data_IF_768169805678
#
_entry.id   IF_768169805678
#
_cell.length_a   1.000
_cell.length_b   1.000
_cell.length_c   1.000
_cell.angle_alpha   90.00
_cell.angle_beta   90.00
_cell.angle_gamma   90.00
#
_symmetry.space_group_name_H-M   'P 1'
#
loop_
_entity.id
_entity.type
_entity.pdbx_description
1 polymer ?
#
# COMPACT_ATOMS: atom_id res chain seq x y z
N UNK A 1 5.10 -19.14 9.13
CA UNK A 1 6.03 -18.27 10.07
C UNK A 1 6.29 -17.43 8.24
N UNK A 2 5.75 -16.42 7.67
CA UNK A 2 5.73 -15.52 6.73
C UNK A 2 6.87 -14.64 7.15
N UNK A 3 8.05 -15.04 6.25
CA UNK A 3 9.06 -13.95 6.32
C UNK A 3 8.96 -12.50 6.02
N UNK A 4 9.18 -11.78 7.22
CA UNK A 4 8.63 -10.23 7.24
C UNK A 4 9.30 -9.76 5.62
N UNK A 5 8.50 -9.57 4.57
CA UNK A 5 8.92 -9.33 3.06
C UNK A 5 8.90 -7.28 2.86
N UNK A 6 8.30 -6.93 4.05
CA UNK A 6 7.74 -5.19 4.04
C UNK A 6 9.26 -4.42 4.55
N UNK A 7 10.02 -3.82 3.65
CA UNK A 7 11.07 -3.18 3.26
C UNK A 7 11.05 -1.67 3.85
N UNK A 8 9.57 -1.35 3.52
CA UNK A 8 9.24 0.56 3.81
C UNK A 8 7.43 0.14 4.01
N UNK A 9 7.05 1.02 4.86
CA UNK A 9 5.51 1.22 4.69
C UNK A 9 5.28 2.65 4.62
N UNK A 10 4.62 2.86 3.69
CA UNK A 10 4.40 4.25 3.76
C UNK A 10 3.11 4.71 3.69
N UNK A 11 2.53 5.62 4.67
CA UNK A 11 1.24 5.98 5.18
C UNK A 11 1.07 7.01 4.22
N UNK A 12 -0.56 6.94 3.69
CA UNK A 12 -0.34 8.38 2.57
C UNK A 12 -1.64 8.86 2.58
N UNK A 13 -2.07 9.81 2.89
CA UNK A 13 -2.90 10.80 3.49
C UNK A 13 -3.60 10.50 4.56
N UNK A 14 -2.27 10.69 5.65
CA UNK A 14 -2.41 10.51 7.54
C UNK A 14 -3.38 11.74 7.37
N UNK A 15 -4.09 11.75 7.57
CA UNK A 15 -5.01 13.08 8.38
C UNK A 15 -4.03 13.13 9.87
N UNK A 16 -4.28 14.64 10.68
CA UNK A 16 -4.16 14.41 11.56
C UNK A 16 -4.39 14.23 13.18
N UNK A 17 -5.70 14.18 12.57
CA UNK A 17 -6.51 13.02 13.89
C UNK A 17 -5.97 11.71 14.02
N UNK A 18 -5.63 11.01 12.92
CA UNK A 18 -5.25 9.74 13.14
C UNK A 18 -4.02 9.40 13.83
N UNK A 19 -3.21 10.69 14.53
CA UNK A 19 -2.05 10.53 14.90
C UNK A 19 -2.69 9.74 16.74
N UNK A 20 -3.85 10.76 17.23
CA UNK A 20 -4.26 10.27 18.32
C UNK A 20 -4.85 8.40 18.62
N UNK A 21 -5.51 7.93 17.06
CA UNK A 21 -5.73 6.70 17.32
C UNK A 21 -4.13 5.65 16.95
N UNK A 22 -3.61 6.72 16.34
CA UNK A 22 -2.16 5.42 16.30
C UNK A 22 -1.19 5.45 17.49
N UNK A 23 -1.72 6.38 18.27
CA UNK A 23 -0.87 6.79 19.71
C UNK A 23 -1.04 5.30 20.76
N UNK A 24 -2.84 5.00 20.43
CA UNK A 24 -3.43 3.87 20.96
C UNK A 24 -3.03 2.26 20.46
N UNK A 25 -2.96 1.97 18.97
CA UNK A 25 -2.33 1.18 18.07
C UNK A 25 -0.52 1.00 18.13
N UNK A 26 0.09 2.08 18.77
CA UNK A 26 1.43 1.72 19.12
C UNK A 26 2.14 1.08 19.78
N UNK A 27 1.41 0.67 21.04
CA UNK A 27 1.80 -0.43 22.19
C UNK A 27 1.87 -2.35 21.06
N UNK A 28 1.35 -1.58 20.97
CA UNK A 28 0.62 -3.56 19.88
C UNK A 28 2.04 -3.76 18.77
N UNK A 29 3.01 -2.41 18.24
CA UNK A 29 3.43 -2.45 17.25
C UNK A 29 4.68 -2.97 17.52
N UNK A 30 5.50 -3.91 17.33
CA UNK A 30 7.05 -4.28 17.15
C UNK A 30 7.41 -2.80 16.87
N UNK A 31 8.77 -2.95 17.23
CA UNK A 31 10.04 -2.00 17.33
C UNK A 31 10.51 -1.67 15.82
N UNK A 32 10.57 -3.09 14.81
CA UNK A 32 10.76 -2.92 13.27
C UNK A 32 9.77 -2.63 12.58
N UNK A 33 8.50 -2.45 12.90
CA UNK A 33 7.38 -1.74 12.49
C UNK A 33 7.03 -0.14 12.43
N UNK A 34 7.17 0.05 13.58
CA UNK A 34 7.88 1.24 13.81
C UNK A 34 9.01 2.42 13.14
N UNK A 35 9.98 1.88 13.29
CA UNK A 35 11.03 2.01 12.40
C UNK A 35 10.61 3.05 10.74
N UNK A 36 9.91 1.47 10.24
CA UNK A 36 9.61 1.73 8.72
C UNK A 36 8.65 2.38 8.37
N UNK A 37 7.85 2.99 9.20
CA UNK A 37 6.62 3.90 9.27
C UNK A 37 7.05 5.08 8.94
N UNK A 38 6.53 5.88 7.15
CA UNK A 38 6.55 7.10 7.41
C UNK A 38 5.26 7.24 7.07
N UNK A 39 4.83 8.45 7.98
CA UNK A 39 3.53 9.16 7.70
C UNK A 39 3.71 10.01 6.67
N UNK A 40 3.05 10.03 5.41
CA UNK A 40 3.13 11.26 4.60
C UNK A 40 1.72 12.25 4.96
N UNK A 41 1.78 13.33 4.90
CA UNK A 41 0.17 14.24 4.95
C UNK A 41 0.02 13.99 3.02
N UNK A 42 -1.05 14.43 2.92
CA UNK A 42 -1.46 14.66 1.88
C UNK A 42 -1.17 15.40 0.67
N UNK A 43 -0.37 16.27 1.29
CA UNK A 43 0.60 17.51 0.14
C UNK A 43 1.95 16.73 0.49
N UNK A 44 2.55 15.89 0.52
CA UNK A 44 3.73 15.31 0.89
C UNK A 44 3.94 13.94 0.13
N UNK A 45 3.14 13.46 0.23
CA UNK A 45 3.15 12.00 -0.92
C UNK A 45 3.56 11.78 -1.85
N UNK A 46 3.77 13.02 -2.93
CA UNK A 46 4.56 12.76 -3.65
C UNK A 46 5.84 12.94 -3.24
N UNK A 47 6.57 14.02 -2.61
CA UNK A 47 7.60 14.26 -2.73
C UNK A 47 8.14 13.11 -1.67
N UNK A 48 7.89 12.37 -0.63
CA UNK A 48 8.25 11.22 -0.40
C UNK A 48 8.54 9.78 -0.64
N UNK A 49 7.48 10.00 -1.98
CA UNK A 49 7.33 8.55 -2.68
C UNK A 49 8.43 9.00 -3.84
N UNK A 50 8.86 10.01 -4.54
CA UNK A 50 9.74 10.27 -4.87
C UNK A 50 11.12 10.23 -4.42
N UNK A 51 11.67 10.35 -3.11
CA UNK A 51 12.69 10.20 -2.68
C UNK A 51 13.39 8.52 -2.12
N UNK A 52 12.11 7.69 -2.33
CA UNK A 52 12.22 5.82 -2.71
C UNK A 52 11.93 5.58 -3.73
N UNK A 53 11.47 6.05 -4.36
CA UNK A 53 10.64 5.32 -6.04
C UNK A 53 11.21 6.26 -7.16
N UNK A 54 11.01 5.92 -8.58
CA UNK A 54 11.35 6.53 -9.34
C UNK A 54 9.77 7.29 -10.17
N UNK A 55 10.40 8.05 -10.63
CA UNK A 55 9.19 8.96 -11.05
C UNK A 55 8.43 7.72 -11.83
N UNK A 56 8.74 7.76 -12.87
CA UNK A 56 8.02 6.77 -13.75
C UNK A 56 7.02 5.12 -13.54
N UNK A 57 7.81 5.60 -11.64
CA UNK A 57 7.12 3.57 -11.40
C UNK A 57 5.85 4.89 -9.81
N UNK A 58 5.95 6.02 -10.21
CA UNK A 58 4.04 6.18 -9.12
C UNK A 58 3.50 6.52 -10.02
N UNK A 59 2.13 6.11 -9.42
CA UNK A 59 1.27 6.05 -10.48
C UNK A 59 0.15 7.49 -10.56
N UNK A 60 0.05 8.20 -11.43
CA UNK A 60 -1.07 9.22 -11.39
C UNK A 60 -1.42 10.04 -10.36
N UNK A 61 -2.59 9.07 -9.79
CA UNK A 61 -3.14 9.80 -8.80
C UNK A 61 -2.15 9.98 -7.52
N UNK A 62 -0.47 9.78 -7.54
CA UNK A 62 0.42 10.34 -7.12
C UNK A 62 1.27 11.45 -6.86
N UNK A 63 0.34 11.78 -8.23
CA UNK A 63 1.62 12.84 -8.63
C UNK A 63 2.34 12.42 -9.76
N UNK A 64 2.79 11.21 -9.97
CA UNK A 64 4.04 10.42 -10.40
C UNK A 64 4.39 10.12 -12.50
N UNK A 65 4.65 9.35 -12.81
CA UNK A 65 4.35 9.46 -14.51
C UNK A 65 4.65 7.84 -14.94
N UNK A 66 3.75 6.89 -13.55
CA UNK A 66 3.96 5.80 -14.21
C UNK A 66 2.56 6.00 -15.42
N UNK A 67 3.03 4.44 -16.35
CA UNK A 67 1.85 4.21 -17.87
C UNK A 67 1.05 3.53 -17.24
N UNK A 68 1.14 2.65 -16.05
CA UNK A 68 0.08 2.54 -15.38
C UNK A 68 -0.94 3.28 -14.22
N UNK A 69 -1.84 2.83 -14.64
CA UNK A 69 -2.98 3.51 -12.69
C UNK A 69 -2.87 2.61 -11.84
N UNK A 70 -3.29 3.28 -11.10
CA UNK A 70 -3.01 2.36 -9.44
C UNK A 70 -3.82 1.10 -9.28
N UNK A 71 -3.60 -0.36 -8.97
CA UNK A 71 -4.27 -1.66 -9.48
C UNK A 71 -4.14 -2.00 -11.05
N UNK A 72 -3.53 -1.07 -11.43
CA UNK A 72 -3.66 -1.67 -13.15
C UNK A 72 -2.54 -2.18 -13.55
N UNK A 73 -1.50 -2.59 -12.90
CA UNK A 73 0.00 -3.02 -13.08
C UNK A 73 -0.01 -4.67 -13.86
N UNK A 74 0.21 -4.88 -15.27
CA UNK A 74 0.43 -6.36 -15.37
C UNK A 74 0.02 -7.79 -14.63
N UNK A 75 1.31 -7.48 -13.57
CA UNK A 75 1.66 -8.33 -12.98
C UNK A 75 0.94 -8.00 -11.79
N UNK A 76 -0.37 -7.01 -10.70
CA UNK A 76 -0.99 -7.17 -10.47
C UNK A 76 -2.77 -7.68 -11.07
N UNK A 77 -2.75 -7.37 -12.35
CA UNK A 77 -4.22 -7.75 -12.94
C UNK A 77 -3.45 -9.37 -12.40
N UNK A 78 -2.63 -9.83 -13.14
CA UNK A 78 -2.37 -11.45 -13.66
C UNK A 78 -2.28 -12.24 -12.38
N UNK A 79 -1.92 -11.48 -11.45
CA UNK A 79 -1.77 -12.48 -9.58
C UNK A 79 -3.19 -12.57 -9.30
N UNK A 80 -4.03 -11.35 -9.58
CA UNK A 80 -5.74 -11.21 -9.09
C UNK A 80 -6.22 -12.68 -10.00
N UNK A 81 -6.29 -11.88 -10.81
CA UNK A 81 -7.24 -13.15 -12.24
C UNK A 81 -6.37 -14.52 -11.65
N UNK A 82 -5.35 -14.80 -11.47
CA UNK A 82 -4.90 -15.99 -10.98
C UNK A 82 -5.59 -16.53 -10.04
N UNK A 83 -5.47 -15.62 -8.42
CA UNK A 83 -6.52 -15.63 -7.65
C UNK A 83 -7.66 -16.37 -7.54
N UNK A 84 -8.29 -15.49 -8.54
CA UNK A 84 -9.98 -15.55 -8.58
C UNK A 84 -9.83 -16.72 -9.44
N UNK A 85 -9.39 -17.48 -9.85
CA UNK A 85 -9.77 -18.60 -10.37
C UNK A 85 -9.46 -19.62 -9.69
N UNK A 86 -8.53 -19.63 -8.32
CA UNK A 86 -8.73 -20.51 -7.39
C UNK A 86 -9.35 -20.56 -6.69
N UNK A 87 -10.61 -19.12 -6.31
CA UNK A 87 -11.58 -19.12 -5.07
C UNK A 87 -12.45 -19.67 -6.24
N UNK A 88 -12.67 -19.06 -7.57
CA UNK A 88 -13.61 -20.23 -8.28
C UNK A 88 -13.96 -21.66 -8.33
N UNK A 89 -12.77 -22.08 -7.97
CA UNK A 89 -12.55 -23.86 -8.43
C UNK A 89 -12.76 -24.15 -6.68
N UNK A 90 -12.38 -22.79 -5.69
CA UNK A 90 -13.08 -23.72 -4.45
C UNK A 90 -14.46 -23.21 -3.94
N UNK A 91 -15.35 -22.71 -4.76
CA UNK A 91 -16.42 -22.64 -4.69
C UNK A 91 -16.50 -21.63 -3.58
N UNK A 92 -15.89 -20.65 -3.74
CA UNK A 92 -15.49 -19.65 -2.63
C UNK A 92 -15.74 -18.44 -3.31
N UNK A 93 -17.24 -17.81 -3.46
CA UNK A 93 -17.92 -16.80 -3.96
C UNK A 93 -17.44 -14.83 -3.11
N UNK A 94 -16.92 -14.12 -3.99
CA UNK A 94 -15.94 -13.05 -3.33
C UNK A 94 -17.10 -11.60 -3.96
N UNK A 95 -17.04 -11.27 -2.67
CA UNK A 95 -17.86 -9.74 -2.81
C UNK A 95 -16.60 -8.39 -3.39
N UNK A 96 -17.52 -7.85 -4.15
CA UNK A 96 -16.54 -6.83 -5.00
C UNK A 96 -16.05 -6.64 -3.87
N UNK A 97 -14.60 -6.23 -3.64
CA UNK A 97 -13.90 -5.03 -2.55
C UNK A 97 -13.59 -3.91 -4.06
N UNK A 98 -14.76 -2.61 -3.28
CA UNK A 98 -15.08 -1.40 -3.59
C UNK A 98 -13.81 -0.46 -3.17
#
# INVERSE_FOLDING_TARGET
>A
MSPQRSTHLLLLSWPRWFDWIFRFIRPLLSESTKSKMTSCTANSVYETLLSKIDNDQIPKEYGGASEYALGEHPYEVDMRNGALKVLEEKGIDMEPVL
#
